data_IF_506108022524
#
_entry.id   IF_506108022524
#
_cell.length_a   1.000
_cell.length_b   1.000
_cell.length_c   1.000
_cell.angle_alpha   90.00
_cell.angle_beta   90.00
_cell.angle_gamma   90.00
#
_symmetry.space_group_name_H-M   'P 1'
#
loop_
_entity.id
_entity.type
_entity.pdbx_description
1 polymer ?
#
# COMPACT_ATOMS: atom_id res chain seq x y z
N UNK A 1 -9.75 -14.95 10.78
CA UNK A 1 -8.34 -14.02 11.52
C UNK A 1 -8.89 -12.91 10.80
N UNK A 2 -8.46 -11.73 11.56
CA UNK A 2 -8.66 -10.55 11.06
C UNK A 2 -7.03 -9.99 10.39
N UNK A 3 -7.33 -9.94 9.25
CA UNK A 3 -6.26 -9.00 8.24
C UNK A 3 -5.34 -7.87 8.47
N UNK A 4 -6.53 -7.21 8.81
CA UNK A 4 -5.90 -5.38 8.59
C UNK A 4 -5.71 -5.29 10.05
N UNK A 5 -5.25 -5.67 10.75
CA UNK A 5 -4.34 -5.53 12.36
C UNK A 5 -4.12 -4.13 12.19
N UNK A 6 -3.20 -3.94 11.86
CA UNK A 6 -2.75 -2.40 11.75
C UNK A 6 -3.65 -1.68 11.13
N UNK A 7 -3.45 -1.54 9.69
CA UNK A 7 -4.23 -0.45 8.83
C UNK A 7 -5.68 -0.08 9.50
N UNK A 8 -6.68 -1.08 10.36
CA UNK A 8 -7.45 -0.74 10.82
C UNK A 8 -7.71 0.74 11.82
N UNK A 9 -6.58 0.67 12.52
CA UNK A 9 -6.21 1.40 13.07
C UNK A 9 -6.65 3.53 12.42
N UNK A 10 -6.01 2.95 11.36
CA UNK A 10 -6.41 4.15 10.32
C UNK A 10 -7.46 4.61 9.22
N UNK A 11 -8.33 3.61 9.30
CA UNK A 11 -8.95 3.24 8.27
C UNK A 11 -10.70 2.81 8.82
N UNK A 12 -10.42 2.43 9.93
CA UNK A 12 -11.61 2.27 10.83
C UNK A 12 -12.05 2.53 12.37
N UNK A 13 -11.34 3.79 12.54
CA UNK A 13 -11.07 4.89 13.87
C UNK A 13 -12.01 6.06 13.36
N UNK A 14 -13.32 6.49 13.93
CA UNK A 14 -13.95 7.12 14.15
C UNK A 14 -13.57 8.53 14.71
N UNK A 15 -12.29 8.24 15.02
CA UNK A 15 -11.89 9.75 15.92
C UNK A 15 -10.11 9.66 14.94
N UNK A 16 -10.13 9.41 13.65
CA UNK A 16 -8.92 10.03 12.79
C UNK A 16 -9.56 9.97 11.56
N UNK A 17 -11.10 11.05 11.46
CA UNK A 17 -11.02 10.93 9.64
C UNK A 17 -10.40 12.11 8.57
N UNK A 18 -9.27 12.23 9.33
CA UNK A 18 -8.31 13.21 8.53
C UNK A 18 -7.52 11.84 8.06
N UNK A 19 -6.96 11.17 8.55
CA UNK A 19 -6.24 10.00 7.47
C UNK A 19 -7.03 9.01 6.67
N UNK A 20 -8.33 9.03 7.30
CA UNK A 20 -9.64 8.04 6.23
C UNK A 20 -9.46 9.24 5.02
N UNK A 21 -9.86 10.57 5.01
CA UNK A 21 -9.43 11.92 4.30
C UNK A 21 -8.20 11.41 3.18
N UNK A 22 -6.87 11.34 3.81
CA UNK A 22 -5.89 11.52 2.90
C UNK A 22 -5.93 9.69 2.02
N UNK A 23 -6.17 8.98 3.14
CA UNK A 23 -6.35 7.69 2.07
C UNK A 23 -7.88 7.58 1.11
N UNK A 24 -8.75 8.30 0.90
CA UNK A 24 -9.76 8.70 -0.43
C UNK A 24 -8.72 9.62 -1.62
N UNK A 25 -8.21 10.41 -0.55
CA UNK A 25 -7.58 11.21 -1.87
C UNK A 25 -6.32 10.70 -2.47
N UNK A 26 -5.95 9.71 -2.40
CA UNK A 26 -5.02 8.37 -3.30
C UNK A 26 -5.16 7.77 -4.23
N UNK A 27 -7.25 7.33 -3.88
CA UNK A 27 -7.81 6.63 -4.67
C UNK A 27 -8.65 5.45 -4.13
N UNK A 28 -8.13 5.53 -2.60
CA UNK A 28 -8.96 3.80 -2.17
C UNK A 28 -10.40 4.29 -1.76
N UNK A 29 -11.56 3.59 -1.92
CA UNK A 29 -12.52 3.12 -1.61
C UNK A 29 -13.24 3.17 -0.49
N UNK A 30 -14.11 2.70 0.25
CA UNK A 30 -14.72 2.55 1.70
C UNK A 30 -14.32 1.18 1.76
N UNK A 31 -14.75 0.22 0.50
CA UNK A 31 -13.94 -1.25 0.86
C UNK A 31 -12.75 -1.15 0.60
N UNK A 32 -12.03 -0.76 -0.14
CA UNK A 32 -10.55 -0.59 0.38
C UNK A 32 -10.23 -0.45 1.46
N UNK A 33 -10.50 0.53 2.24
CA UNK A 33 -10.16 0.83 3.63
C UNK A 33 -10.53 -0.38 4.62
N UNK A 34 -11.72 -1.19 4.30
CA UNK A 34 -11.72 -2.48 4.51
C UNK A 34 -10.40 -3.53 4.56
N UNK A 35 -9.85 -3.96 3.92
CA UNK A 35 -8.55 -4.75 3.11
C UNK A 35 -7.32 -4.13 4.13
N UNK A 36 -6.92 -5.41 4.11
CA UNK A 36 -4.78 -4.95 5.04
C UNK A 36 -4.52 -4.29 3.92
N UNK A 37 -3.26 -3.04 4.38
CA UNK A 37 -2.59 -2.42 3.80
C UNK A 37 -1.34 -3.15 3.59
N UNK A 38 -0.71 -3.50 2.29
CA UNK A 38 0.89 -3.69 2.31
C UNK A 38 1.81 -2.68 1.41
N UNK A 39 2.84 -2.22 2.57
CA UNK A 39 3.85 -1.42 2.10
C UNK A 39 4.70 -2.34 0.79
N UNK A 40 5.11 -1.89 0.00
CA UNK A 40 5.46 -2.56 -1.17
C UNK A 40 7.08 -1.81 -1.42
N UNK A 41 8.24 -2.16 -0.68
CA UNK A 41 9.35 -1.09 -0.24
C UNK A 41 10.18 -1.66 -1.25
N UNK A 42 10.77 -0.62 -2.24
CA UNK A 42 11.35 -0.53 -3.43
C UNK A 42 13.21 0.19 -2.92
N UNK A 43 14.07 -0.44 -3.27
CA UNK A 43 15.25 0.13 -3.00
C UNK A 43 16.04 0.11 -4.50
N UNK A 44 15.07 0.47 -5.55
CA UNK A 44 15.55 1.25 -7.13
C UNK A 44 15.44 2.29 -7.07
N UNK A 45 16.96 2.37 -7.83
CA UNK A 45 17.83 3.77 -7.77
C UNK A 45 18.60 3.66 -9.45
N UNK A 46 18.73 4.35 -10.37
CA UNK A 46 19.61 4.50 -11.26
C UNK A 46 21.17 4.30 -11.43
N UNK A 47 21.83 4.21 -10.22
CA UNK A 47 23.74 4.75 -9.89
C UNK A 47 23.48 3.37 -9.61
N UNK A 48 23.27 1.98 -9.38
CA UNK A 48 23.70 0.23 -9.63
C UNK A 48 22.85 -0.48 -10.28
N UNK A 49 23.67 -1.31 -11.10
CA UNK A 49 23.16 -2.79 -11.56
C UNK A 49 22.14 -3.56 -10.60
N UNK A 50 22.25 -3.71 -9.56
CA UNK A 50 21.64 -4.22 -8.42
C UNK A 50 20.54 -3.66 -7.96
N UNK A 51 19.93 -2.70 -8.24
CA UNK A 51 19.08 -2.05 -7.92
C UNK A 51 18.00 -1.21 -9.07
N UNK A 52 18.72 -0.32 -10.39
CA UNK A 52 17.86 -0.32 -11.16
C UNK A 52 16.67 -0.72 -11.62
N UNK A 53 16.28 -1.99 -11.79
CA UNK A 53 15.58 -3.06 -12.07
C UNK A 53 14.27 -3.23 -10.96
N UNK A 54 14.33 -3.11 -9.81
CA UNK A 54 13.46 -3.16 -8.37
C UNK A 54 12.23 -1.97 -8.92
N UNK A 55 12.50 -1.11 -9.17
CA UNK A 55 10.83 -0.36 -9.34
C UNK A 55 9.93 -0.83 -10.28
N UNK A 56 10.64 -1.70 -11.15
CA UNK A 56 9.58 -1.96 -12.17
C UNK A 56 9.23 -3.46 -11.73
N UNK A 57 9.88 -4.41 -10.67
CA UNK A 57 9.43 -5.41 -10.03
C UNK A 57 8.83 -5.12 -8.84
N UNK A 58 8.48 -4.13 -8.31
CA UNK A 58 7.64 -3.26 -7.07
C UNK A 58 5.88 -3.09 -7.61
N UNK A 59 6.26 -2.46 -8.91
CA UNK A 59 4.63 -2.41 -9.65
C UNK A 59 4.28 -4.19 -9.96
N UNK A 60 5.03 -4.63 -10.36
CA UNK A 60 4.50 -6.43 -10.66
C UNK A 60 3.88 -6.67 -9.00
N UNK A 61 4.66 -6.72 -7.68
CA UNK A 61 4.50 -7.08 -6.72
C UNK A 61 3.36 -6.84 -6.10
N UNK A 62 2.85 -5.06 -6.42
CA UNK A 62 1.75 -4.36 -6.15
C UNK A 62 0.66 -4.46 -6.72
N UNK A 63 0.85 -5.13 -8.08
CA UNK A 63 -0.33 -5.85 -8.75
C UNK A 63 -0.72 -7.21 -8.17
N UNK A 64 0.06 -8.00 -7.51
CA UNK A 64 -0.08 -9.27 -7.01
C UNK A 64 -0.64 -8.89 -5.07
N UNK A 65 -0.41 -7.83 -5.09
CA UNK A 65 -1.54 -7.41 -3.82
C UNK A 65 -2.84 -7.20 -4.03
N UNK A 66 -2.83 -6.14 -4.91
CA UNK A 66 -3.94 -5.83 -5.66
C UNK A 66 -4.97 -7.12 -5.93
N UNK A 67 -4.66 -8.07 -6.72
CA UNK A 67 -5.36 -9.18 -7.24
C UNK A 67 -5.62 -10.82 -6.06
N UNK A 68 -5.19 -10.27 -5.11
CA UNK A 68 -5.39 -11.07 -3.88
C UNK A 68 -6.47 -10.17 -2.75
N UNK A 69 -7.19 -9.36 -3.03
CA UNK A 69 -8.01 -8.46 -2.69
C UNK A 69 -7.54 -7.53 -1.51
N UNK A 70 -5.90 -6.90 -1.48
CA UNK A 70 -5.55 -6.21 -0.57
C UNK A 70 -5.00 -5.18 -1.08
N UNK A 71 -4.26 -4.19 -0.15
CA UNK A 71 -4.67 -2.51 -0.62
C UNK A 71 -2.72 -2.51 -0.84
N UNK A 72 -2.33 -2.63 -2.23
CA UNK A 72 -0.94 -2.40 -2.45
C UNK A 72 -0.19 -0.96 -2.35
N UNK A 73 0.69 -0.48 -1.30
CA UNK A 73 1.29 0.85 -1.61
C UNK A 73 2.92 1.27 -1.80
N UNK A 74 3.34 1.14 -3.17
CA UNK A 74 4.68 1.52 -3.26
C UNK A 74 5.31 2.63 -2.33
N UNK A 75 6.73 2.47 -1.77
CA UNK A 75 7.42 3.08 -1.55
C UNK A 75 8.70 3.21 -1.69
N UNK A 76 9.64 4.32 -1.73
CA UNK A 76 11.26 3.64 -1.34
C UNK A 76 12.20 4.32 -0.72
N UNK A 77 12.84 3.63 -0.56
CA UNK A 77 14.33 3.92 0.29
C UNK A 77 15.66 4.03 -0.33
#
# INVERSE_FOLDING_TARGET
MELNKYSKTITQDETQPAAQAMLYGIGLTEEDLKKAQVGVVSMGYDGNTCNMHLNDLARLVKQGVWDSDLVGLIFNT
#
